data_IF_300559608232
#
_entry.id   IF_300559608232
#
_cell.length_a   1.000
_cell.length_b   1.000
_cell.length_c   1.000
_cell.angle_alpha   90.00
_cell.angle_beta   90.00
_cell.angle_gamma   90.00
#
_symmetry.space_group_name_H-M   'P 1'
#
loop_
_entity.id
_entity.type
_entity.pdbx_description
1 polymer ?
#
# COMPACT_ATOMS: atom_id res chain seq x y z
N UNK A 1 11.85 13.59 -14.97
CA UNK A 1 10.65 13.57 -14.46
C UNK A 1 10.52 14.24 -12.87
N UNK A 2 10.44 15.49 -12.58
CA UNK A 2 10.17 16.04 -11.14
C UNK A 2 8.94 15.45 -10.22
N UNK A 3 9.29 15.41 -8.74
CA UNK A 3 8.16 14.56 -7.97
C UNK A 3 6.64 15.68 -8.03
N UNK A 4 6.83 17.22 -8.53
CA UNK A 4 5.94 18.04 -8.54
C UNK A 4 5.14 17.51 -9.82
N UNK A 5 5.81 17.25 -10.41
CA UNK A 5 5.39 16.77 -11.80
C UNK A 5 4.43 16.14 -12.12
N UNK A 6 4.59 15.06 -11.28
CA UNK A 6 3.96 13.27 -10.72
C UNK A 6 2.98 13.82 -10.36
N UNK A 7 2.88 14.66 -9.40
CA UNK A 7 1.98 15.02 -8.22
C UNK A 7 0.79 15.66 -9.29
N UNK A 8 1.23 16.35 -10.13
CA UNK A 8 0.37 17.39 -11.17
C UNK A 8 -0.38 16.16 -12.13
N UNK A 9 0.58 15.80 -12.88
CA UNK A 9 -0.23 14.64 -13.49
C UNK A 9 -1.15 13.58 -13.01
N UNK A 10 -0.86 13.13 -11.78
CA UNK A 10 -2.04 11.79 -11.46
C UNK A 10 -3.26 12.98 -10.68
N UNK A 11 -3.27 14.46 -10.60
CA UNK A 11 -4.30 15.33 -10.50
C UNK A 11 -4.45 15.90 -9.15
N UNK A 12 -2.84 15.90 -7.98
CA UNK A 12 -3.04 16.40 -7.05
C UNK A 12 -3.19 17.67 -6.56
N UNK A 13 -3.90 17.63 -5.56
CA UNK A 13 -4.66 19.46 -5.51
C UNK A 13 -3.30 19.98 -4.55
N UNK A 14 -3.27 21.30 -4.53
CA UNK A 14 -2.00 22.26 -4.38
C UNK A 14 -3.01 23.10 -2.66
N UNK A 15 -4.73 22.83 -2.93
CA UNK A 15 -4.93 23.19 -1.85
C UNK A 15 -5.54 22.09 -0.92
N UNK A 16 -5.33 21.83 0.34
CA UNK A 16 -5.55 20.61 1.00
C UNK A 16 -6.90 20.66 1.56
N UNK A 17 -7.75 20.20 0.53
CA UNK A 17 -9.41 20.54 0.68
C UNK A 17 -9.23 18.84 1.85
N UNK A 18 -8.60 18.01 2.39
CA UNK A 18 -8.74 16.72 3.21
C UNK A 18 -7.83 15.88 4.15
N UNK A 19 -7.67 16.14 5.43
CA UNK A 19 -6.95 15.22 6.22
C UNK A 19 -6.54 13.93 5.17
N UNK A 20 -7.34 13.21 5.12
CA UNK A 20 -7.52 11.77 4.55
C UNK A 20 -8.27 11.62 3.16
N UNK A 21 -8.01 10.29 2.89
CA UNK A 21 -8.33 9.75 1.62
C UNK A 21 -9.11 8.54 2.42
N UNK A 22 -10.33 8.28 2.12
CA UNK A 22 -11.22 7.26 1.81
C UNK A 22 -11.52 6.17 0.85
N UNK A 23 -11.13 4.70 1.27
CA UNK A 23 -11.09 3.60 -0.39
C UNK A 23 -12.13 2.77 0.50
N UNK A 24 -12.61 2.16 -0.51
CA UNK A 24 -13.26 0.50 -0.23
C UNK A 24 -12.85 -0.04 -1.44
N UNK A 25 -12.54 -1.80 -1.13
CA UNK A 25 -12.11 -2.35 -1.93
C UNK A 25 -12.77 -3.95 -1.83
N UNK A 26 -12.66 -4.78 -3.20
CA UNK A 26 -12.90 -6.19 -3.34
C UNK A 26 -11.78 -6.57 -3.85
N UNK A 27 -11.45 -7.72 -3.65
CA UNK A 27 -10.43 -8.54 -4.23
C UNK A 27 -9.94 -10.27 -3.78
N UNK A 28 -9.20 -10.45 -3.94
CA UNK A 28 -8.58 -11.72 -3.59
C UNK A 28 -7.22 -12.15 -2.69
N UNK A 29 -6.91 -12.62 -2.05
CA UNK A 29 -5.80 -12.67 -1.25
C UNK A 29 -5.55 -14.14 -1.00
N UNK A 30 -3.82 -14.30 -1.19
CA UNK A 30 -3.66 -15.92 -0.52
C UNK A 30 -2.19 -15.49 0.13
N UNK A 31 -1.81 -16.65 1.48
CA UNK A 31 -0.39 -16.68 2.05
C UNK A 31 0.63 -17.16 1.33
N UNK A 32 0.38 -17.78 0.15
CA UNK A 32 1.67 -18.33 0.13
C UNK A 32 1.27 -18.88 -1.41
N UNK A 33 2.36 -19.27 -2.47
CA UNK A 33 1.92 -19.53 -3.74
C UNK A 33 1.22 -21.08 -3.88
N UNK A 34 1.46 -21.42 -3.45
CA UNK A 34 0.23 -23.28 -3.30
C UNK A 34 -1.14 -22.68 -2.80
N UNK A 35 -1.38 -21.78 -2.20
CA UNK A 35 -2.22 -21.72 -1.32
C UNK A 35 -3.60 -21.37 -2.59
N UNK A 36 -5.18 -21.71 -2.08
CA UNK A 36 -6.26 -20.82 -3.02
C UNK A 36 -5.94 -19.33 -2.27
N UNK A 37 -6.41 -18.87 -3.30
CA UNK A 37 -7.19 -17.30 -3.30
C UNK A 37 -8.62 -17.39 -2.51
N UNK A 38 -8.23 -16.22 -1.50
CA UNK A 38 -9.79 -15.95 -0.63
C UNK A 38 -10.32 -14.46 -0.99
N UNK A 39 -11.55 -14.26 -1.17
CA UNK A 39 -12.18 -13.15 -1.48
C UNK A 39 -12.58 -12.34 -0.05
N UNK A 40 -11.96 -10.98 -0.49
CA UNK A 40 -12.22 -10.12 0.66
C UNK A 40 -12.86 -9.11 0.03
N UNK A 41 -13.52 -8.05 1.33
CA UNK A 41 -14.36 -7.01 0.91
C UNK A 41 -13.39 -5.84 1.92
N UNK A 42 -12.90 -4.66 1.53
CA UNK A 42 -12.14 -3.97 2.78
C UNK A 42 -12.53 -2.47 2.39
N UNK A 43 -12.23 -1.66 3.53
CA UNK A 43 -11.80 -0.20 3.73
C UNK A 43 -11.05 0.62 4.35
N UNK A 44 -10.11 1.12 4.10
CA UNK A 44 -9.27 1.85 3.91
C UNK A 44 -9.40 3.25 4.18
N UNK A 45 -8.56 3.90 5.10
CA UNK A 45 -8.15 5.43 5.08
C UNK A 45 -6.79 5.53 4.97
N UNK A 46 -6.15 6.50 4.61
CA UNK A 46 -5.23 6.95 4.21
C UNK A 46 -4.77 8.51 4.70
N UNK A 47 -4.17 8.52 5.80
CA UNK A 47 -3.41 9.95 5.46
C UNK A 47 -2.88 10.81 4.51
N UNK A 48 -3.08 11.89 4.27
CA UNK A 48 -2.78 12.81 3.18
C UNK A 48 -1.02 13.66 3.92
N UNK A 49 -0.72 13.89 4.92
CA UNK A 49 -0.07 14.74 5.65
C UNK A 49 1.45 14.15 6.39
N UNK A 50 1.00 12.89 7.04
CA UNK A 50 1.68 11.92 7.72
C UNK A 50 1.73 10.10 6.82
N UNK A 51 2.72 9.45 6.71
CA UNK A 51 3.13 8.20 7.01
C UNK A 51 1.85 7.29 7.37
N UNK A 52 0.71 7.11 7.57
CA UNK A 52 -0.27 6.68 8.37
C UNK A 52 -1.39 6.48 7.40
N UNK A 53 -1.71 4.81 8.05
CA UNK A 53 -3.20 4.16 7.03
C UNK A 53 -3.81 3.35 8.44
N UNK A 54 -4.91 3.06 8.14
CA UNK A 54 -6.09 1.97 8.64
C UNK A 54 -6.17 1.11 7.75
N UNK A 55 -6.60 0.23 7.60
CA UNK A 55 -6.81 -0.84 6.52
C UNK A 55 -7.56 -2.17 7.00
N UNK A 56 -9.07 -2.09 6.58
CA UNK A 56 -9.74 -3.03 7.21
C UNK A 56 -10.79 -4.09 6.58
N UNK A 57 -10.45 -5.46 6.31
CA UNK A 57 -11.00 -6.36 5.73
C UNK A 57 -11.86 -7.40 6.30
N UNK A 58 -12.69 -7.77 5.16
CA UNK A 58 -13.60 -9.04 5.63
C UNK A 58 -13.35 -10.17 4.64
N UNK A 59 -13.39 -11.18 5.37
CA UNK A 59 -12.93 -12.35 4.17
C UNK A 59 -13.42 -13.87 5.14
N UNK A 60 -13.33 -14.94 4.54
CA UNK A 60 -14.10 -15.98 5.21
C UNK A 60 -15.56 -16.14 4.58
N UNK A 61 -16.39 -17.30 5.17
CA UNK A 61 -17.75 -17.48 4.98
C UNK A 61 -18.75 -16.35 5.59
N UNK A 62 -19.54 -15.38 4.84
CA UNK A 62 -20.27 -14.34 5.38
C UNK A 62 -19.37 -13.23 5.70
N UNK A 63 -18.05 -12.87 5.64
CA UNK A 63 -17.20 -12.76 5.85
C UNK A 63 -16.57 -12.57 7.40
N UNK A 64 -17.20 -13.37 8.22
CA UNK A 64 -16.95 -13.64 9.45
C UNK A 64 -15.35 -13.11 9.72
N UNK A 65 -14.43 -13.09 8.72
CA UNK A 65 -12.95 -13.14 9.57
C UNK A 65 -12.66 -11.58 9.09
N UNK A 66 -12.42 -10.96 10.18
CA UNK A 66 -12.36 -9.20 10.32
C UNK A 66 -10.40 -9.47 10.42
N UNK A 67 -10.15 -8.93 9.42
CA UNK A 67 -8.53 -8.30 9.30
C UNK A 67 -8.23 -6.48 9.70
N UNK A 68 -7.71 -6.06 10.78
CA UNK A 68 -7.12 -4.46 10.69
C UNK A 68 -5.79 -4.92 10.65
N UNK A 69 -5.21 -4.35 9.35
CA UNK A 69 -3.94 -3.93 9.03
C UNK A 69 -3.73 -2.07 9.26
N UNK A 70 -2.58 -1.35 9.77
CA UNK A 70 -2.54 0.01 10.17
C UNK A 70 -0.97 0.31 10.82
N UNK A 71 -0.90 1.27 10.04
CA UNK A 71 0.28 2.49 10.82
C UNK A 71 0.07 3.72 11.23
N UNK A 72 0.13 3.88 12.20
CA UNK A 72 -0.03 4.70 12.96
C UNK A 72 0.70 5.24 14.03
N UNK A 73 1.26 6.82 14.36
CA UNK A 73 2.42 7.10 15.02
C UNK A 73 3.68 6.39 15.54
N UNK A 74 4.36 6.03 14.35
CA UNK A 74 5.48 4.73 14.34
C UNK A 74 4.76 3.25 14.60
N UNK A 75 4.02 2.87 14.86
CA UNK A 75 3.27 1.67 15.30
C UNK A 75 2.95 1.01 14.19
N UNK A 76 3.07 -0.47 14.01
CA UNK A 76 2.35 -0.98 13.20
C UNK A 76 1.28 -1.89 14.22
N UNK A 77 0.15 -2.16 13.37
CA UNK A 77 -1.12 -3.00 14.24
C UNK A 77 -1.17 -3.86 13.11
N UNK A 78 -1.38 -5.19 13.31
CA UNK A 78 -2.07 -6.15 12.68
C UNK A 78 -3.08 -7.40 13.69
N UNK A 79 -4.01 -7.33 13.54
CA UNK A 79 -4.95 -8.21 14.17
C UNK A 79 -6.00 -8.76 13.21
N UNK A 80 -6.01 -9.70 13.59
CA UNK A 80 -6.80 -11.09 12.59
C UNK A 80 -8.12 -11.68 13.65
N UNK A 81 -9.40 -11.39 14.10
CA UNK A 81 -10.15 -11.34 14.15
C UNK A 81 -11.33 -12.72 13.50
N UNK A 82 -12.07 -13.47 14.10
CA UNK A 82 -12.88 -14.49 13.76
C UNK A 82 -14.35 -13.91 14.87
N UNK A 83 -15.51 -13.91 13.96
CA UNK A 83 -17.06 -13.39 14.66
C UNK A 83 -16.80 -12.22 15.40
N UNK A 84 -15.92 -11.44 14.54
CA UNK A 84 -15.24 -10.12 15.17
C UNK A 84 -15.20 -9.99 16.54
N UNK A 85 -14.52 -10.95 17.44
CA UNK A 85 -14.57 -11.15 18.67
C UNK A 85 -13.77 -11.97 19.28
N UNK A 86 -13.24 -13.00 18.30
CA UNK A 86 -12.54 -14.24 18.83
C UNK A 86 -11.40 -13.65 18.09
N UNK A 87 -9.93 -13.40 18.61
CA UNK A 87 -8.58 -12.93 17.95
C UNK A 87 -8.09 -14.34 17.80
N UNK A 88 -7.91 -14.69 16.39
CA UNK A 88 -6.91 -15.36 15.63
C UNK A 88 -5.46 -15.20 15.30
N UNK A 89 -4.79 -13.94 15.48
CA UNK A 89 -3.65 -13.68 15.49
C UNK A 89 -3.07 -12.08 15.67
N UNK A 90 -1.98 -12.02 16.21
CA UNK A 90 -1.22 -10.32 16.13
C UNK A 90 0.12 -10.69 15.57
N UNK A 91 -0.03 -9.05 14.83
CA UNK A 91 1.65 -9.56 14.19
C UNK A 91 2.45 -9.34 15.66
N UNK A 92 3.81 -9.42 15.40
CA UNK A 92 4.91 -8.80 16.08
C UNK A 92 5.12 -7.43 15.61
N UNK A 93 5.05 -6.44 16.29
CA UNK A 93 5.56 -5.48 16.83
C UNK A 93 6.94 -5.49 17.05
N UNK A 94 7.33 -5.11 15.47
CA UNK A 94 9.05 -5.16 16.19
C UNK A 94 9.45 -4.52 14.30
N UNK A 95 11.01 -4.05 14.24
CA UNK A 95 11.10 -2.92 13.38
C UNK A 95 10.98 -3.71 12.07
N UNK A 96 11.17 -4.90 11.58
CA UNK A 96 10.85 -5.45 10.17
C UNK A 96 9.35 -5.46 9.85
N UNK A 97 8.72 -5.58 10.92
CA UNK A 97 6.89 -5.30 10.74
C UNK A 97 6.39 -3.54 10.12
N UNK A 98 7.37 -2.75 11.16
CA UNK A 98 7.27 -1.39 10.98
C UNK A 98 7.75 -1.17 9.58
N UNK A 99 8.87 -1.53 9.39
CA UNK A 99 9.81 -1.44 8.01
C UNK A 99 8.54 -1.76 6.75
N UNK A 100 7.94 -2.84 7.09
CA UNK A 100 6.82 -3.78 6.40
C UNK A 100 5.91 -2.59 5.90
N UNK A 101 5.03 -2.07 6.94
CA UNK A 101 3.77 -1.39 6.91
C UNK A 101 3.86 0.27 6.33
N UNK A 102 5.48 0.57 6.74
CA UNK A 102 5.59 1.80 5.91
C UNK A 102 5.91 1.66 4.73
N UNK A 103 6.80 1.03 4.03
CA UNK A 103 6.57 0.65 2.86
C UNK A 103 5.65 0.00 1.89
N UNK A 104 4.31 -0.31 2.83
CA UNK A 104 2.70 -0.48 2.46
C UNK A 104 2.00 0.87 2.23
N UNK A 105 2.66 1.92 3.07
CA UNK A 105 1.80 3.26 2.90
C UNK A 105 2.41 3.56 1.54
N UNK A 106 4.07 3.90 1.44
CA UNK A 106 4.66 4.20 -0.05
C UNK A 106 4.16 3.45 -1.21
N UNK A 107 3.84 2.18 -1.26
CA UNK A 107 3.58 1.92 -2.32
C UNK A 107 1.89 2.08 -2.60
N UNK A 108 0.74 2.55 -1.74
CA UNK A 108 -0.47 3.18 -1.65
C UNK A 108 -0.68 4.29 -2.04
N UNK A 109 0.41 5.56 -2.37
CA UNK A 109 0.66 6.89 -2.54
C UNK A 109 -0.18 7.18 -4.06
N UNK A 110 -0.43 5.56 -5.24
CA UNK A 110 -0.81 5.90 -6.24
C UNK A 110 -2.50 5.78 -6.07
N UNK A 111 -3.00 5.45 -5.00
CA UNK A 111 -4.70 5.49 -4.29
C UNK A 111 -4.57 7.21 -3.85
N UNK A 112 -3.80 8.05 -3.18
CA UNK A 112 -3.28 8.80 -2.48
C UNK A 112 -2.50 10.02 -3.15
N UNK A 113 -2.91 10.38 -4.18
CA UNK A 113 -1.64 11.40 -5.30
C UNK A 113 -2.00 12.94 -4.38
N UNK A 114 -2.23 13.31 -3.63
CA UNK A 114 -2.12 14.33 -2.62
C UNK A 114 -1.22 14.32 -1.67
N UNK A 115 -0.97 13.11 -1.28
CA UNK A 115 0.03 12.92 -0.38
C UNK A 115 1.57 13.07 -1.24
N UNK A 116 1.77 12.79 -1.77
CA UNK A 116 2.83 13.28 -2.80
C UNK A 116 3.60 14.50 -2.51
N UNK A 117 1.96 15.64 -2.20
CA UNK A 117 2.22 17.17 -2.57
C UNK A 117 2.68 17.49 -1.02
N UNK A 118 1.64 16.78 -0.11
CA UNK A 118 1.26 17.33 1.16
C UNK A 118 2.09 16.33 2.55
N UNK A 119 2.76 15.22 2.13
CA UNK A 119 3.38 14.56 3.11
C UNK A 119 4.48 15.01 3.22
N UNK A 120 4.91 16.09 4.01
CA UNK A 120 6.38 16.44 3.83
C UNK A 120 7.44 15.82 4.54
N UNK A 121 6.99 14.74 5.00
CA UNK A 121 7.63 13.60 6.09
C UNK A 121 7.84 12.77 4.83
N UNK A 122 8.05 12.68 3.73
CA UNK A 122 8.82 11.93 2.94
C UNK A 122 9.86 12.48 1.73
N UNK A 123 10.48 11.46 1.90
CA UNK A 123 12.19 12.21 1.16
C UNK A 123 11.74 11.44 -0.17
N UNK A 124 12.45 12.24 -1.15
CA UNK A 124 12.37 11.69 -2.71
C UNK A 124 13.50 11.96 -3.97
N UNK A 125 13.97 10.58 -4.12
CA UNK A 125 15.08 11.01 -5.06
C UNK A 125 14.62 10.66 -6.74
N UNK A 126 14.92 11.47 -7.83
CA UNK A 126 15.16 11.17 -8.93
C UNK A 126 15.61 10.08 -9.20
N UNK A 127 15.46 8.96 -9.71
CA UNK A 127 16.35 8.24 -10.40
C UNK A 127 17.17 8.44 -11.54
N UNK A 128 15.94 8.12 -12.01
CA UNK A 128 15.67 8.48 -14.19
C UNK A 128 14.59 8.64 -14.29
N UNK A 129 14.25 8.95 -15.76
CA UNK A 129 12.69 9.78 -16.12
C UNK A 129 11.58 8.77 -15.87
N UNK A 130 11.88 7.23 -15.45
CA UNK A 130 10.34 6.78 -15.61
C UNK A 130 10.65 5.91 -13.97
N UNK A 131 11.58 6.55 -12.73
CA UNK A 131 11.85 6.17 -11.88
C UNK A 131 11.69 6.99 -10.85
N UNK A 132 10.82 6.71 -9.56
CA UNK A 132 11.31 8.02 -8.47
C UNK A 132 11.65 7.11 -7.72
N UNK A 133 12.12 7.30 -6.19
CA UNK A 133 12.34 6.43 -5.28
C UNK A 133 11.84 7.30 -3.92
N UNK A 134 10.60 7.31 -3.07
CA UNK A 134 10.12 7.86 -2.25
C UNK A 134 10.45 6.50 -0.80
N UNK A 135 11.11 7.42 0.09
CA UNK A 135 11.48 7.10 1.38
C UNK A 135 10.46 7.79 2.48
N UNK A 136 10.57 6.89 3.67
CA UNK A 136 10.61 7.64 5.49
C UNK A 136 11.24 6.89 5.89
N UNK A 137 11.90 7.74 7.28
CA UNK A 137 12.58 7.09 8.30
C UNK A 137 11.72 7.22 9.60
N UNK A 138 11.17 6.14 10.28
CA UNK A 138 11.15 5.95 12.13
C UNK A 138 12.22 5.28 13.22
N UNK A 139 12.61 7.01 13.72
CA UNK A 139 13.90 6.16 14.31
C UNK A 139 15.12 5.93 13.55
N UNK A 140 15.28 4.54 13.94
CA UNK A 140 16.42 3.95 12.98
C UNK A 140 15.97 3.03 11.99
N UNK A 141 14.57 3.09 11.59
CA UNK A 141 14.05 2.36 10.59
C UNK A 141 13.98 2.60 9.31
N UNK A 142 14.50 2.70 7.95
CA UNK A 142 14.76 3.26 6.75
C UNK A 142 13.70 2.49 6.55
N UNK A 143 12.95 2.85 5.07
CA UNK A 143 12.45 2.02 4.08
C UNK A 143 11.64 3.08 2.91
N UNK A 144 11.81 2.08 2.14
CA UNK A 144 12.39 3.05 0.64
C UNK A 144 10.94 1.84 -0.67
N UNK A 145 10.65 2.34 -1.58
CA UNK A 145 9.82 2.34 -2.50
C UNK A 145 9.77 2.54 -3.66
N UNK A 146 10.42 2.13 -4.63
CA UNK A 146 10.82 2.85 -5.93
C UNK A 146 9.24 2.72 -6.36
N UNK A 147 8.67 4.04 -7.23
CA UNK A 147 7.65 4.71 -7.81
C UNK A 147 8.08 3.93 -9.39
N UNK A 148 7.41 3.02 -10.57
CA UNK A 148 7.71 3.01 -11.83
C UNK A 148 6.82 3.48 -12.63
N UNK A 149 7.05 4.45 -13.55
CA UNK A 149 6.01 5.22 -14.19
C UNK A 149 6.12 3.77 -15.90
N UNK A 150 4.36 4.09 -15.80
CA UNK A 150 3.89 3.58 -17.01
C UNK A 150 3.92 4.81 -18.19
N UNK A 151 3.78 4.26 -19.38
CA UNK A 151 4.03 5.15 -20.56
C UNK A 151 3.06 6.60 -20.39
N UNK A 152 2.12 6.83 -19.78
CA UNK A 152 1.30 8.04 -19.41
C UNK A 152 2.10 8.87 -18.70
N UNK A 153 3.28 8.48 -17.77
CA UNK A 153 3.89 9.02 -16.46
C UNK A 153 3.25 8.87 -15.56
N UNK A 154 1.86 7.92 -14.93
CA UNK A 154 1.45 7.77 -13.80
C UNK A 154 2.33 6.38 -13.14
N UNK A 155 2.57 6.48 -12.15
CA UNK A 155 2.52 4.77 -11.34
C UNK A 155 2.01 3.93 -12.18
N UNK A 156 2.68 3.07 -12.57
CA UNK A 156 2.11 1.92 -13.36
C UNK A 156 2.41 0.59 -12.66
N UNK A 157 3.89 0.33 -11.55
CA UNK A 157 4.25 -0.45 -10.75
C UNK A 157 4.93 0.38 -9.66
N UNK A 158 5.47 -0.48 -8.60
CA UNK A 158 6.04 -0.72 -7.44
C UNK A 158 7.33 -1.53 -7.33
N UNK A 159 7.78 -1.45 -6.40
CA UNK A 159 9.18 -2.17 -6.21
C UNK A 159 10.29 -1.42 -5.16
N UNK A 160 10.48 -3.07 -4.31
CA UNK A 160 11.23 -2.67 -2.84
C UNK A 160 11.92 -3.85 -3.30
N UNK A 161 13.40 -3.93 -3.08
CA UNK A 161 14.10 -5.17 -3.00
C UNK A 161 14.28 -5.73 -1.94
N UNK A 162 13.69 -4.92 -0.63
CA UNK A 162 14.05 -5.99 0.69
C UNK A 162 13.16 -5.60 1.68
N UNK A 163 11.44 -5.69 1.06
CA UNK A 163 10.44 -5.62 2.00
C UNK A 163 9.98 -6.79 2.91
N UNK A 164 10.63 -6.61 3.82
CA UNK A 164 9.97 -7.60 4.97
C UNK A 164 8.54 -8.36 4.84
N UNK A 165 9.11 -9.93 4.33
CA UNK A 165 8.29 -10.97 4.69
C UNK A 165 8.36 -11.68 5.84
N UNK A 166 7.40 -12.00 6.15
CA UNK A 166 7.30 -12.89 7.53
C UNK A 166 7.03 -14.50 6.84
N UNK A 167 8.01 -15.38 7.20
CA UNK A 167 8.29 -17.06 6.39
C UNK A 167 8.91 -17.34 7.71
N UNK A 168 8.60 -18.87 7.65
CA UNK A 168 9.03 -19.70 8.90
C UNK A 168 9.52 -19.56 10.26
N UNK A 169 8.34 -18.52 10.71
CA UNK A 169 8.26 -17.73 12.14
C UNK A 169 9.55 -16.42 12.29
N UNK A 170 9.53 -16.08 11.14
CA UNK A 170 10.34 -15.16 11.04
C UNK A 170 10.44 -14.10 10.00
N UNK A 171 10.99 -12.52 9.74
CA UNK A 171 11.57 -11.69 8.71
C UNK A 171 12.38 -11.89 8.00
N UNK A 172 11.96 -12.15 6.71
CA UNK A 172 12.99 -12.40 5.88
C UNK A 172 12.93 -11.57 4.37
N UNK A 173 14.05 -10.50 4.40
CA UNK A 173 13.98 -9.51 3.27
C UNK A 173 13.94 -10.26 1.91
N UNK A 174 12.28 -9.82 1.24
CA UNK A 174 12.50 -10.25 -0.43
C UNK A 174 12.26 -9.16 -1.12
N UNK A 175 12.11 -9.30 -2.75
CA UNK A 175 11.73 -8.38 -3.26
C UNK A 175 10.20 -8.13 -3.85
N UNK A 176 9.75 -7.24 -3.50
CA UNK A 176 8.11 -6.71 -3.83
C UNK A 176 7.75 -6.33 -4.64
N UNK A 177 6.93 -6.65 -5.47
CA UNK A 177 6.06 -5.52 -6.60
C UNK A 177 4.82 -5.47 -6.43
N UNK A 178 4.68 -4.35 -6.82
CA UNK A 178 3.29 -4.18 -7.02
C UNK A 178 2.57 -3.49 -8.53
N UNK A 179 1.81 -3.77 -9.22
CA UNK A 179 1.26 -3.32 -10.60
C UNK A 179 -0.20 -2.62 -10.30
N UNK A 180 -0.27 -1.23 -10.80
CA UNK A 180 -1.38 -0.33 -10.90
C UNK A 180 -2.04 -0.61 -12.29
N UNK A 181 -3.38 -0.72 -12.50
CA UNK A 181 -4.23 -1.02 -13.93
C UNK A 181 -5.32 -0.27 -13.99
N UNK A 182 -6.01 -0.36 -15.17
CA UNK A 182 -7.25 0.07 -15.33
C UNK A 182 -7.37 2.16 -14.39
N UNK A 183 -6.53 2.48 -14.96
CA UNK A 183 -6.66 3.96 -14.29
C UNK A 183 -7.72 4.59 -14.98
N UNK A 184 -8.46 5.23 -13.66
CA UNK A 184 -9.66 6.26 -14.46
C UNK A 184 -9.33 8.03 -13.75
N UNK A 185 -10.16 8.54 -14.30
CA UNK A 185 -10.63 9.54 -13.38
C UNK A 185 -11.66 9.83 -12.71
N UNK A 186 -11.16 9.89 -11.02
CA UNK A 186 -12.31 10.11 -10.10
C UNK A 186 -11.80 11.14 -9.41
N UNK A 187 -12.85 12.54 -9.34
CA UNK A 187 -12.91 13.80 -8.41
C UNK A 187 -11.50 14.10 -8.73
N UNK A 188 -10.89 14.46 -10.08
CA UNK A 188 -10.16 15.10 -10.60
C UNK A 188 -9.05 14.36 -10.35
N UNK A 189 -8.57 12.89 -10.09
CA UNK A 189 -7.39 12.51 -9.91
C UNK A 189 -7.80 11.27 -10.61
N UNK A 190 -6.16 11.03 -11.19
CA UNK A 190 -5.88 9.76 -12.12
C UNK A 190 -5.51 8.75 -10.72
N UNK A 191 -6.60 7.67 -10.84
CA UNK A 191 -6.56 6.71 -9.72
C UNK A 191 -6.45 5.23 -10.64
N UNK A 192 -5.56 4.37 -9.96
CA UNK A 192 -5.88 3.02 -10.71
C UNK A 192 -7.14 2.05 -9.82
N UNK A 193 -7.75 1.83 -10.38
CA UNK A 193 -8.90 0.88 -9.92
C UNK A 193 -9.01 -0.56 -10.28
N UNK A 194 -7.57 -0.52 -10.63
CA UNK A 194 -6.87 -2.01 -10.42
C UNK A 194 -5.84 -2.70 -9.65
N UNK A 195 -5.39 -3.16 -8.94
CA UNK A 195 -3.88 -3.24 -8.79
C UNK A 195 -3.81 -4.57 -8.28
N UNK A 196 -2.48 -5.16 -8.21
CA UNK A 196 -1.93 -6.71 -7.35
C UNK A 196 -0.83 -6.56 -6.78
N UNK A 197 -0.15 -7.42 -6.35
CA UNK A 197 0.86 -7.72 -5.24
C UNK A 197 1.32 -9.00 -5.42
N UNK A 198 2.75 -9.06 -5.41
CA UNK A 198 3.46 -10.29 -6.05
C UNK A 198 4.78 -10.26 -5.19
N UNK A 199 5.61 -10.97 -4.38
CA UNK A 199 6.90 -11.60 -3.95
C UNK A 199 7.64 -12.20 -5.01
N UNK A 200 8.79 -11.96 -5.23
CA UNK A 200 9.73 -12.82 -5.80
C UNK A 200 10.06 -13.64 -4.76
N UNK A 201 9.91 -15.08 -4.84
CA UNK A 201 9.95 -16.41 -4.23
C UNK A 201 11.19 -17.02 -5.47
N UNK A 202 12.44 -17.65 -4.92
CA UNK A 202 13.11 -18.63 -5.78
C UNK A 202 12.94 -18.40 -7.36
N UNK A 203 13.10 -17.18 -7.15
CA UNK A 203 13.82 -16.32 -9.00
C UNK A 203 12.03 -16.04 -9.38
N UNK A 204 10.81 -16.68 -9.05
CA UNK A 204 9.73 -16.77 -9.64
C UNK A 204 8.86 -15.10 -8.73
N UNK A 205 7.54 -15.07 -9.82
CA UNK A 205 6.63 -13.96 -9.37
C UNK A 205 5.63 -14.75 -8.75
N UNK A 206 5.50 -14.26 -7.23
CA UNK A 206 4.03 -14.90 -7.09
C UNK A 206 3.52 -13.98 -6.55
N UNK A 207 2.51 -13.83 -7.09
CA UNK A 207 1.40 -13.01 -6.72
C UNK A 207 0.63 -13.15 -5.93
N UNK A 208 -0.02 -12.39 -4.89
CA UNK A 208 -0.64 -12.93 -2.83
C UNK A 208 -1.85 -11.88 -3.28
N UNK A 209 -1.70 -11.13 -3.54
CA UNK A 209 -3.09 -10.07 -3.54
C UNK A 209 -3.29 -8.94 -5.34
N UNK A 210 -4.75 -9.41 -4.93
CA UNK A 210 -5.28 -8.96 -6.44
C UNK A 210 -6.47 -7.90 -5.63
N UNK A 211 -6.61 -6.59 -6.08
CA UNK A 211 -7.63 -5.32 -5.76
C UNK A 211 -8.14 -5.09 -6.36
N UNK A 212 -9.66 -4.67 -6.53
CA UNK A 212 -10.06 -3.41 -7.26
C UNK A 212 -11.37 -2.44 -6.28
N UNK A 213 -11.00 -1.09 -6.67
CA UNK A 213 -11.39 -0.50 -5.91
C UNK A 213 -12.88 -0.06 -6.03
N UNK A 214 -13.41 0.13 -5.20
CA UNK A 214 -14.99 0.09 -5.52
C UNK A 214 -15.60 1.90 -5.29
N UNK A 215 -14.77 2.04 -4.27
CA UNK A 215 -15.26 3.83 -3.73
C UNK A 215 -13.97 4.32 -3.23
N UNK A 216 -14.22 5.67 -3.58
CA UNK A 216 -12.81 6.66 -3.19
C UNK A 216 -13.51 8.32 -2.95
N UNK A 217 -12.59 8.52 -1.66
CA UNK A 217 -13.27 9.96 -1.74
C UNK A 217 -12.36 10.31 -0.88
N UNK A 218 -12.54 11.94 -0.83
CA UNK A 218 -11.43 12.59 -0.08
C UNK A 218 -12.00 12.84 1.25
N UNK A 219 -11.43 12.67 2.27
CA UNK A 219 -12.60 12.77 3.86
C UNK A 219 -12.06 13.94 4.63
#
# INVERSE_FOLDING_TARGET
MVVGDLAKRLGAREEFAGETVRLTQTGSMRSGAHQAFRSFSARQTIRLSQCEFRWQARTGPFGLIRITDAFSDGTPTLDVTALGLIPLAYGQTNASATKGEIMRYLAELAWAPDAILHNHTLDWDVIDDRRLAVRYSEGAIQAAVDLLFDDQRRIGAIFAPDRPRYEDSRFVERPWHGRFFDYRQHEGRWLPFQAEVAWIIDNREVVVWRGKLTGWQVG
#
